data_IF_674796044007
#
_entry.id   IF_674796044007
#
_cell.length_a   1.000
_cell.length_b   1.000
_cell.length_c   1.000
_cell.angle_alpha   90.00
_cell.angle_beta   90.00
_cell.angle_gamma   90.00
#
_symmetry.space_group_name_H-M   'P 1'
#
loop_
_entity.id
_entity.type
_entity.pdbx_description
1 polymer ?
#
# COMPACT_ATOMS: atom_id res chain seq x y z
N UNK A 1 1.75 24.59 4.87
CA UNK A 1 1.62 22.92 4.93
C UNK A 1 -0.01 22.52 5.69
N UNK A 2 -0.65 23.02 6.13
CA UNK A 2 -2.06 22.53 6.09
C UNK A 2 -2.43 21.79 5.04
N UNK A 3 -2.82 22.76 3.66
CA UNK A 3 -2.90 22.12 2.46
C UNK A 3 -2.31 21.05 1.94
N UNK A 4 -1.39 20.31 2.21
CA UNK A 4 -0.28 19.31 1.25
C UNK A 4 -1.05 18.13 2.88
N UNK A 5 -0.92 18.67 3.70
CA UNK A 5 -1.30 17.29 4.47
C UNK A 5 -2.64 16.71 4.16
N UNK A 6 -3.59 17.78 3.98
CA UNK A 6 -5.04 17.59 3.93
C UNK A 6 -5.36 17.06 2.24
N UNK A 7 -4.33 17.37 1.22
CA UNK A 7 -4.51 17.07 -0.01
C UNK A 7 -3.93 14.77 -0.23
N UNK A 8 -2.73 15.42 0.60
CA UNK A 8 -2.02 13.76 0.63
C UNK A 8 -2.90 12.63 1.37
N UNK A 9 -4.15 13.46 2.45
CA UNK A 9 -5.15 12.25 3.16
C UNK A 9 -5.95 12.12 2.09
N UNK A 10 -6.24 12.61 1.12
CA UNK A 10 -7.58 12.45 0.78
C UNK A 10 -6.96 11.52 -0.36
N UNK A 11 -6.10 11.66 -1.13
CA UNK A 11 -5.19 10.91 -1.98
C UNK A 11 -4.99 9.44 -1.10
N UNK A 12 -4.42 9.25 0.22
CA UNK A 12 -4.46 8.11 0.55
C UNK A 12 -5.99 7.20 0.95
N UNK A 13 -6.67 8.43 1.30
CA UNK A 13 -8.03 7.15 1.92
C UNK A 13 -8.58 7.26 -0.02
N UNK A 14 -8.81 7.44 -1.10
CA UNK A 14 -9.02 7.33 -2.08
C UNK A 14 -8.19 5.92 -2.51
N UNK A 15 -7.07 6.03 -2.64
CA UNK A 15 -5.89 4.57 -3.02
C UNK A 15 -6.59 3.57 -2.02
N UNK A 16 -6.73 4.01 -0.60
CA UNK A 16 -7.22 2.56 -0.07
C UNK A 16 -8.24 2.06 -0.16
N UNK A 17 -9.54 2.94 -0.58
CA UNK A 17 -10.20 2.66 -0.91
C UNK A 17 -10.63 1.58 -2.43
N UNK A 18 -10.14 2.18 -2.68
CA UNK A 18 -9.42 1.23 -4.37
C UNK A 18 -8.97 0.14 -4.12
N UNK A 19 -7.88 -0.26 -3.17
CA UNK A 19 -6.86 -1.18 -2.90
C UNK A 19 -8.04 -2.48 -2.28
N UNK A 20 -8.76 -1.70 -1.50
CA UNK A 20 -9.71 -2.36 -0.16
C UNK A 20 -11.09 -2.94 -1.75
N UNK A 21 -10.98 -2.41 -2.24
CA UNK A 21 -12.54 -3.25 -3.55
C UNK A 21 -11.86 -3.77 -4.27
N UNK A 22 -10.63 -3.90 -5.05
CA UNK A 22 -10.31 -4.85 -5.09
C UNK A 22 -9.72 -6.21 -4.61
N UNK A 23 -9.17 -5.77 -3.75
CA UNK A 23 -9.40 -6.97 -2.57
C UNK A 23 -10.67 -7.80 -2.78
N UNK A 24 -11.39 -6.64 -2.42
CA UNK A 24 -13.26 -7.74 -2.48
C UNK A 24 -13.37 -8.36 -3.68
N UNK A 25 -13.57 -7.65 -5.01
CA UNK A 25 -13.52 -8.38 -6.06
C UNK A 25 -12.80 -9.10 -6.64
N UNK A 26 -11.61 -9.34 -6.21
CA UNK A 26 -10.61 -10.56 -6.96
C UNK A 26 -10.09 -10.77 -5.78
N UNK A 27 -10.08 -12.19 -5.36
CA UNK A 27 -8.85 -12.40 -4.58
C UNK A 27 -7.28 -13.04 -4.93
N UNK A 28 -7.33 -12.97 -5.98
CA UNK A 28 -5.88 -13.21 -6.96
C UNK A 28 -5.26 -11.91 -7.14
N UNK A 29 -6.34 -11.01 -7.12
CA UNK A 29 -5.77 -9.31 -7.42
C UNK A 29 -4.29 -8.98 -6.72
N UNK A 30 -3.46 -8.49 -7.06
CA UNK A 30 -1.98 -7.90 -7.00
C UNK A 30 -1.78 -6.56 -6.74
N UNK A 31 -0.83 -6.09 -6.05
CA UNK A 31 -0.64 -4.73 -6.09
C UNK A 31 0.42 -4.53 -7.10
N UNK A 32 -0.29 -3.22 -8.10
CA UNK A 32 1.18 -2.86 -9.11
C UNK A 32 2.53 -2.57 -8.32
N UNK A 33 3.75 -2.44 -8.76
CA UNK A 33 4.53 -2.02 -7.89
C UNK A 33 4.84 -0.64 -7.54
N UNK A 34 4.35 0.27 -8.05
CA UNK A 34 3.68 1.81 -7.51
C UNK A 34 2.87 1.59 -6.22
N UNK A 35 1.72 1.14 -6.50
CA UNK A 35 1.33 0.36 -5.25
C UNK A 35 1.53 0.22 -3.84
N UNK A 36 2.41 -0.85 -4.16
CA UNK A 36 2.81 -1.45 -3.16
C UNK A 36 3.88 -0.22 -2.55
N UNK A 37 4.70 0.21 -3.22
CA UNK A 37 5.47 1.40 -2.65
C UNK A 37 4.97 2.51 -2.08
N UNK A 38 3.75 3.08 -2.79
CA UNK A 38 2.71 4.10 -1.82
C UNK A 38 2.27 3.57 -0.35
N UNK A 39 2.07 2.10 -0.35
CA UNK A 39 1.19 1.44 0.83
C UNK A 39 2.34 1.30 1.46
N UNK A 40 3.32 1.20 1.52
CA UNK A 40 4.74 1.01 2.33
C UNK A 40 5.14 1.66 3.03
N UNK A 41 5.60 3.04 1.72
CA UNK A 41 5.69 4.45 2.17
C UNK A 41 4.87 4.91 3.31
N UNK A 42 3.75 4.59 3.54
CA UNK A 42 2.21 5.37 4.29
C UNK A 42 2.46 4.97 5.49
N UNK A 43 2.93 2.96 5.33
CA UNK A 43 3.01 2.65 6.66
C UNK A 43 4.03 2.87 7.56
N UNK A 44 5.10 3.48 7.11
CA UNK A 44 6.38 4.01 7.61
C UNK A 44 6.11 4.82 8.42
N UNK A 45 5.34 5.91 7.24
CA UNK A 45 4.98 7.41 7.64
C UNK A 45 3.70 7.48 8.93
N UNK A 46 3.38 6.39 8.96
CA UNK A 46 1.73 6.42 9.94
C UNK A 46 2.43 6.13 11.38
N UNK A 47 2.10 7.16 12.50
CA UNK A 47 2.23 6.87 13.78
C UNK A 47 1.50 6.14 14.38
N UNK A 48 0.15 5.86 14.01
CA UNK A 48 -0.91 4.98 14.40
C UNK A 48 -0.49 3.52 14.38
N UNK A 49 -0.34 3.11 15.17
CA UNK A 49 -0.22 1.32 15.16
C UNK A 49 -1.04 0.56 14.71
N UNK A 50 -2.39 0.84 14.81
CA UNK A 50 -3.35 0.23 14.19
C UNK A 50 -3.55 0.60 12.34
N UNK A 51 -3.41 1.53 12.20
CA UNK A 51 -3.15 2.05 10.49
C UNK A 51 -2.34 1.37 10.14
N UNK A 52 -0.97 1.53 10.95
CA UNK A 52 0.13 0.64 10.17
C UNK A 52 0.39 -1.15 9.94
N UNK A 53 -0.34 -1.41 11.01
CA UNK A 53 -0.81 -2.89 10.62
C UNK A 53 -1.71 -2.59 9.65
N UNK A 54 -2.74 -1.98 9.73
CA UNK A 54 -3.50 -2.62 8.62
C UNK A 54 -2.87 -2.51 6.97
N UNK A 55 -1.95 -1.20 6.94
CA UNK A 55 -1.17 -1.44 5.70
C UNK A 55 -0.14 -1.83 4.98
N UNK A 56 -0.01 -2.42 6.08
CA UNK A 56 1.10 -3.92 6.57
C UNK A 56 0.27 -5.38 5.33
N UNK A 57 -0.90 -4.96 6.38
CA UNK A 57 -1.75 -6.27 5.83
C UNK A 57 -2.02 -6.32 4.79
N UNK A 58 -1.88 -5.33 4.30
CA UNK A 58 -2.56 -5.13 2.77
C UNK A 58 -1.48 -5.36 2.05
N UNK A 59 -0.74 -4.98 1.89
CA UNK A 59 0.62 -4.71 1.07
C UNK A 59 0.96 -6.39 1.50
N UNK A 60 1.11 -6.83 2.46
CA UNK A 60 1.19 -8.52 2.15
C UNK A 60 0.23 -9.47 1.35
N UNK A 61 -0.96 -9.26 1.68
CA UNK A 61 -2.31 -9.72 1.04
C UNK A 61 -2.59 -9.80 -0.29
N UNK A 62 -1.81 -8.74 -1.12
CA UNK A 62 -1.46 -8.47 -2.30
C UNK A 62 -0.51 -8.42 -2.94
N UNK A 63 0.61 -9.36 -2.17
CA UNK A 63 1.79 -9.80 -3.12
C UNK A 63 2.69 -9.24 -2.83
N UNK A 64 2.65 -7.91 -2.13
CA UNK A 64 3.91 -6.65 -1.99
C UNK A 64 5.40 -7.31 -1.92
N UNK A 65 5.37 -8.48 -0.83
CA UNK A 65 6.42 -9.41 -0.40
C UNK A 65 7.22 -9.95 -2.13
N UNK A 66 6.45 -10.51 -2.82
CA UNK A 66 6.73 -11.65 -3.39
C UNK A 66 7.28 -10.41 -4.76
N UNK A 67 6.76 -9.36 -4.93
CA UNK A 67 7.00 -8.14 -5.54
C UNK A 67 8.25 -7.35 -5.44
N UNK A 68 8.43 -7.21 -4.03
CA UNK A 68 9.94 -6.72 -4.06
C UNK A 68 10.80 -8.18 -3.90
N UNK A 69 10.82 -9.44 -3.80
CA UNK A 69 11.99 -10.34 -4.18
C UNK A 69 11.99 -10.56 -4.95
N UNK A 70 10.90 -10.12 -6.24
CA UNK A 70 11.53 -10.02 -7.87
C UNK A 70 12.27 -9.32 -7.77
N UNK A 71 12.54 -8.13 -7.85
CA UNK A 71 13.19 -6.99 -7.94
C UNK A 71 14.37 -7.22 -6.90
N UNK A 72 14.68 -7.84 -5.92
CA UNK A 72 16.14 -8.19 -5.76
C UNK A 72 16.67 -9.10 -6.41
N UNK A 73 16.02 -10.14 -6.50
CA UNK A 73 16.17 -11.46 -7.70
C UNK A 73 16.90 -10.99 -8.92
N UNK A 74 16.60 -9.95 -9.36
CA UNK A 74 16.82 -9.14 -10.61
C UNK A 74 18.12 -8.27 -10.64
N UNK A 75 18.54 -7.83 -9.44
CA UNK A 75 19.81 -7.32 -8.85
C UNK A 75 21.48 -8.07 -9.17
N UNK A 76 20.67 -9.41 -8.65
CA UNK A 76 22.09 -10.71 -8.42
C UNK A 76 22.06 -11.21 -10.03
#
# INVERSE_FOLDING_TARGET
>A
MASELARNGGKRHALLSAIRQKMAEDRDAQLRPSEAVMVLEWAIECEDNFCKAELLNIFSAMGGLTLMKDVFADLH
#
